data_IF_852463767585
#
_entry.id   IF_852463767585
#
_cell.length_a   1.000
_cell.length_b   1.000
_cell.length_c   1.000
_cell.angle_alpha   90.00
_cell.angle_beta   90.00
_cell.angle_gamma   90.00
#
_symmetry.space_group_name_H-M   'P 1'
#
loop_
_entity.id
_entity.type
_entity.pdbx_description
1 polymer ?
#
# COMPACT_ATOMS: atom_id res chain seq x y z
N UNK A 1 -6.45 15.61 21.01
CA UNK A 1 -5.71 15.46 20.55
C UNK A 1 -5.69 13.92 20.15
N UNK A 2 -6.77 13.04 20.55
CA UNK A 2 -6.52 11.60 20.98
C UNK A 2 -7.04 10.69 19.83
N UNK A 3 -7.33 11.10 18.80
CA UNK A 3 -7.80 9.80 17.43
C UNK A 3 -6.31 9.18 17.13
N UNK A 4 -4.83 10.23 16.56
CA UNK A 4 -4.05 9.43 16.90
C UNK A 4 -3.59 8.57 17.70
N UNK A 5 -3.42 8.69 18.87
CA UNK A 5 -3.20 8.04 19.92
C UNK A 5 -3.83 6.92 20.54
N UNK A 6 -5.18 6.58 20.76
CA UNK A 6 -6.01 5.94 20.26
C UNK A 6 -5.95 4.78 19.09
N UNK A 7 -5.79 5.56 17.93
CA UNK A 7 -5.58 4.36 16.27
C UNK A 7 -4.88 3.43 16.57
N UNK A 8 -3.79 3.20 17.61
CA UNK A 8 -3.35 1.61 17.69
C UNK A 8 -4.21 0.61 18.33
N UNK A 9 -5.13 1.21 19.42
CA UNK A 9 -6.05 -0.01 19.70
C UNK A 9 -7.28 0.37 18.80
N UNK A 10 -8.11 1.18 18.51
CA UNK A 10 -8.58 0.88 17.57
C UNK A 10 -8.60 0.48 15.87
N UNK A 11 -7.50 0.34 15.42
CA UNK A 11 -7.11 -0.27 14.23
C UNK A 11 -5.90 -1.13 14.84
N UNK A 12 -5.95 -2.06 15.11
CA UNK A 12 -4.53 -3.49 15.89
C UNK A 12 -4.10 -3.48 14.36
N UNK A 13 -4.56 -3.78 13.11
CA UNK A 13 -4.18 -3.96 11.89
C UNK A 13 -3.28 -3.27 11.26
N UNK A 14 -3.22 -1.92 11.57
CA UNK A 14 -2.21 -0.78 11.36
C UNK A 14 -0.64 -0.51 11.57
N UNK A 15 -0.21 -1.92 12.95
CA UNK A 15 1.01 -2.45 12.09
C UNK A 15 1.39 -3.37 11.86
N UNK A 16 0.82 -4.10 11.56
CA UNK A 16 1.14 -5.41 10.28
C UNK A 16 0.96 -4.10 9.15
N UNK A 17 -0.20 -3.71 8.69
CA UNK A 17 -0.64 -3.31 7.41
C UNK A 17 0.91 -2.09 6.92
N UNK A 18 1.32 -1.96 8.01
CA UNK A 18 2.48 -0.44 8.08
C UNK A 18 3.65 -1.47 7.59
N UNK A 19 4.16 -2.81 8.59
CA UNK A 19 5.11 -2.98 8.39
C UNK A 19 5.07 -3.97 6.56
N UNK A 20 3.68 -4.30 5.83
CA UNK A 20 3.60 -4.22 4.83
C UNK A 20 3.98 -3.42 3.87
N UNK A 21 3.77 -2.13 4.67
CA UNK A 21 3.73 -0.90 3.15
C UNK A 21 5.12 -0.81 2.99
N UNK A 22 6.15 -0.69 4.49
CA UNK A 22 7.27 -0.44 4.17
C UNK A 22 8.01 -1.69 3.14
N UNK A 23 8.18 -2.44 3.22
CA UNK A 23 8.54 -3.89 2.33
C UNK A 23 7.42 -3.62 1.21
N UNK A 24 6.78 -3.36 0.20
CA UNK A 24 6.30 -3.03 -0.90
C UNK A 24 6.58 -1.79 -0.73
N UNK A 25 6.89 -0.60 -0.20
CA UNK A 25 7.41 0.81 -0.65
C UNK A 25 8.72 0.71 -1.15
N UNK A 26 9.67 -0.17 -0.42
CA UNK A 26 11.15 -0.66 -0.34
C UNK A 26 11.08 -1.55 -2.24
N UNK A 27 10.00 -2.36 -2.31
CA UNK A 27 10.50 -3.04 -3.79
C UNK A 27 9.89 -1.94 -4.82
N UNK A 28 8.94 -1.44 -4.73
CA UNK A 28 8.49 -0.09 -5.55
C UNK A 28 9.83 0.90 -5.85
N UNK A 29 9.97 1.46 -4.59
CA UNK A 29 11.54 2.63 -5.20
C UNK A 29 12.37 1.62 -5.62
N UNK A 30 13.16 0.49 -5.16
CA UNK A 30 14.43 -0.06 -5.52
C UNK A 30 13.89 -0.63 -7.13
N UNK A 31 12.85 -1.24 -7.41
CA UNK A 31 12.47 -1.30 -9.17
C UNK A 31 11.98 0.17 -9.75
N UNK A 32 12.60 1.50 -9.38
CA UNK A 32 12.37 2.55 -10.24
C UNK A 32 13.36 2.87 -10.93
N UNK A 33 14.69 2.42 -10.67
CA UNK A 33 16.06 1.82 -10.75
C UNK A 33 16.39 1.40 -11.74
N UNK A 34 15.28 0.27 -12.03
CA UNK A 34 16.02 -0.70 -13.22
C UNK A 34 15.27 -0.50 -14.37
N UNK A 35 15.47 -1.90 -15.10
CA UNK A 35 14.83 -2.34 -16.30
C UNK A 35 13.05 -2.29 -15.66
N UNK A 36 12.42 -2.57 -17.11
CA UNK A 36 11.12 -3.13 -16.65
C UNK A 36 10.81 -4.31 -15.30
N UNK A 37 11.61 -5.39 -16.52
CA UNK A 37 11.75 -6.88 -15.95
C UNK A 37 11.86 -6.43 -14.13
N UNK A 38 12.96 -6.16 -14.01
CA UNK A 38 13.51 -5.55 -12.50
C UNK A 38 12.85 -4.72 -11.75
N UNK A 39 11.98 -4.07 -12.34
CA UNK A 39 11.04 -3.65 -11.42
C UNK A 39 9.46 -4.39 -11.17
N UNK A 40 9.45 -5.28 -11.82
CA UNK A 40 8.22 -6.02 -11.85
C UNK A 40 8.53 -7.22 -10.39
N UNK A 41 9.99 -7.68 -10.47
CA UNK A 41 10.20 -8.59 -9.93
C UNK A 41 10.82 -8.05 -8.41
N UNK A 42 11.16 -6.69 -8.71
CA UNK A 42 11.20 -5.90 -6.99
C UNK A 42 9.99 -5.43 -6.12
N UNK A 43 8.97 -5.39 -7.54
CA UNK A 43 7.95 -5.16 -6.87
C UNK A 43 7.03 -6.76 -6.16
N UNK A 44 7.37 -7.42 -6.68
CA UNK A 44 6.81 -9.06 -6.29
C UNK A 44 7.82 -9.35 -5.00
N UNK A 45 8.97 -8.67 -4.66
CA UNK A 45 9.79 -9.18 -4.11
C UNK A 45 9.47 -8.28 -2.88
N UNK A 46 9.23 -7.19 -2.67
CA UNK A 46 8.55 -6.45 -1.93
C UNK A 46 7.09 -6.79 -1.19
N UNK A 47 6.27 -7.00 -2.01
CA UNK A 47 5.15 -7.71 -1.84
C UNK A 47 5.14 -9.02 -1.14
N UNK A 48 5.62 -10.11 -1.53
CA UNK A 48 6.27 -11.24 -1.02
C UNK A 48 6.86 -11.07 0.37
N UNK A 49 7.80 -10.08 0.53
CA UNK A 49 8.62 -10.07 2.16
C UNK A 49 6.94 -9.41 3.10
N UNK A 50 6.59 -8.72 2.39
CA UNK A 50 5.44 -7.76 3.21
C UNK A 50 4.29 -8.77 3.45
N UNK A 51 4.00 -9.83 2.51
CA UNK A 51 2.79 -11.05 3.08
C UNK A 51 3.87 -11.77 3.75
N UNK A 52 4.86 -12.09 3.67
CA UNK A 52 5.95 -12.95 5.18
C UNK A 52 5.96 -12.15 6.39
N UNK A 53 5.93 -10.55 6.75
CA UNK A 53 6.02 -9.72 7.56
C UNK A 53 4.80 -9.88 8.34
N UNK A 54 3.84 -9.70 7.39
CA UNK A 54 2.42 -9.76 7.64
C UNK A 54 1.53 -11.40 8.91
N UNK A 55 2.07 -12.32 7.51
CA UNK A 55 1.64 -13.12 7.83
C UNK A 55 2.41 -14.20 9.31
N UNK A 56 3.69 -14.31 9.39
CA UNK A 56 4.56 -14.71 10.92
C UNK A 56 4.20 -13.56 11.58
N UNK A 57 4.05 -12.19 11.40
CA UNK A 57 3.71 -10.97 12.49
C UNK A 57 2.54 -11.55 13.07
N UNK A 58 1.38 -11.69 11.98
CA UNK A 58 0.06 -12.13 12.71
C UNK A 58 0.21 -13.85 13.48
N UNK A 59 0.65 -14.26 12.74
CA UNK A 59 0.64 -16.37 13.35
C UNK A 59 1.18 -15.91 14.95
N UNK A 60 2.69 -15.25 15.36
CA UNK A 60 2.99 -15.23 16.34
C UNK A 60 2.62 -14.43 17.11
N UNK A 61 1.74 -13.24 16.95
CA UNK A 61 0.83 -12.29 17.32
C UNK A 61 1.73 -10.87 17.60
N UNK A 62 2.89 -10.91 17.42
CA UNK A 62 4.27 -10.13 17.42
C UNK A 62 3.36 -8.27 17.09
N UNK A 63 2.85 -8.54 15.87
CA UNK A 63 2.43 -7.15 15.57
C UNK A 63 1.17 -7.27 16.27
N UNK A 64 -0.13 -7.82 17.25
CA UNK A 64 -0.85 -7.03 18.18
C UNK A 64 -0.31 -7.22 19.74
N UNK A 65 1.32 -7.44 19.93
CA UNK A 65 1.68 -7.13 20.85
C UNK A 65 1.54 -5.68 21.88
N UNK A 66 0.86 -5.78 22.77
CA UNK A 66 0.21 -4.40 23.27
C UNK A 66 -0.59 -3.48 22.82
N UNK A 67 -1.66 -4.17 21.67
CA UNK A 67 -2.33 -3.07 21.16
C UNK A 67 -3.85 -4.03 20.80
N UNK A 68 -4.00 -5.20 21.49
CA UNK A 68 -5.48 -5.93 21.18
C UNK A 68 -5.24 -5.86 19.99
N UNK A 69 -6.27 -7.38 20.01
CA UNK A 69 -6.76 -7.98 18.59
C UNK A 69 -7.24 -7.89 17.47
N UNK A 70 -7.68 -7.37 16.18
CA UNK A 70 -8.54 -6.91 15.17
C UNK A 70 -9.84 -7.80 15.22
N UNK A 71 -10.86 -7.21 15.49
CA UNK A 71 -11.91 -7.68 15.25
C UNK A 71 -12.51 -7.87 13.84
N UNK A 72 -13.59 -8.78 13.97
CA UNK A 72 -13.93 -9.77 13.17
C UNK A 72 -14.11 -8.65 11.24
N UNK A 73 -14.57 -7.67 11.97
CA UNK A 73 -15.29 -6.70 10.65
C UNK A 73 -13.85 -6.61 10.06
N UNK A 74 -12.71 -5.88 10.71
CA UNK A 74 -11.16 -5.67 10.22
C UNK A 74 -10.95 -6.90 9.31
N UNK A 75 -10.98 -7.84 9.65
CA UNK A 75 -10.86 -8.99 8.96
C UNK A 75 -11.56 -8.98 7.53
N UNK A 76 -12.30 -8.66 7.43
CA UNK A 76 -13.40 -8.52 6.30
C UNK A 76 -13.72 -7.70 5.36
N UNK A 77 -13.01 -6.26 5.95
CA UNK A 77 -12.69 -5.17 5.37
C UNK A 77 -11.72 -5.36 4.30
N UNK A 78 -10.81 -5.95 4.84
CA UNK A 78 -9.07 -7.03 4.24
C UNK A 78 -9.52 -7.36 3.23
N UNK A 79 -10.70 -8.14 3.42
CA UNK A 79 -10.75 -8.90 2.42
C UNK A 79 -11.78 -8.72 1.47
N UNK A 80 -12.70 -7.86 1.42
CA UNK A 80 -13.27 -6.60 0.67
C UNK A 80 -12.47 -6.15 -0.11
N UNK A 81 -11.18 -5.83 0.63
CA UNK A 81 -10.14 -4.91 -0.36
C UNK A 81 -9.33 -5.38 -1.32
N UNK A 82 -8.87 -6.93 -0.56
CA UNK A 82 -8.48 -7.28 -2.08
C UNK A 82 -9.72 -8.01 -2.97
N UNK A 83 -10.33 -8.18 -2.42
CA UNK A 83 -11.39 -8.64 -4.15
C UNK A 83 -11.82 -7.31 -4.97
N UNK A 84 -11.79 -6.01 -4.28
CA UNK A 84 -11.94 -4.65 -5.07
C UNK A 84 -10.62 -4.55 -5.78
N UNK A 85 -9.42 -4.76 -4.80
CA UNK A 85 -8.49 -4.30 -6.17
C UNK A 85 -8.06 -5.54 -6.98
N UNK A 86 -8.49 -6.26 -6.50
CA UNK A 86 -8.52 -7.43 -7.84
C UNK A 86 -9.21 -7.79 -8.95
N UNK A 87 -10.15 -6.96 -8.82
CA UNK A 87 -11.51 -6.69 -9.91
C UNK A 87 -10.64 -5.03 -10.33
N UNK A 88 -10.58 -4.44 -10.06
CA UNK A 88 -10.01 -3.23 -10.60
C UNK A 88 -8.96 -3.11 -11.32
N UNK A 89 -8.09 -4.03 -10.80
CA UNK A 89 -6.37 -4.57 -11.41
C UNK A 89 -7.18 -5.23 -12.63
N UNK A 90 -7.81 -6.05 -13.10
CA UNK A 90 -8.56 -6.64 -13.94
C UNK A 90 -9.18 -5.54 -14.84
N UNK A 91 -9.66 -4.64 -14.48
CA UNK A 91 -10.35 -3.63 -15.40
C UNK A 91 -9.48 -2.95 -16.29
N UNK A 92 -8.33 -2.67 -15.62
CA UNK A 92 -6.99 -1.95 -15.74
C UNK A 92 -6.04 -2.44 -16.51
N UNK A 93 -6.22 -3.72 -16.56
CA UNK A 93 -5.70 -5.01 -17.47
C UNK A 93 -6.18 -4.95 -18.56
N UNK A 94 -7.73 -5.12 -18.61
CA UNK A 94 -8.40 -5.32 -19.96
C UNK A 94 -8.71 -3.97 -20.65
N UNK A 95 -8.66 -2.88 -19.78
CA UNK A 95 -8.99 -1.56 -20.83
C UNK A 95 -7.66 -1.33 -21.31
N UNK A 96 -6.17 -1.69 -21.17
CA UNK A 96 -4.99 -0.98 -21.69
C UNK A 96 -3.95 -2.34 -21.46
N UNK A 97 -4.14 -2.90 -23.28
CA UNK A 97 -3.35 -3.80 -23.36
C UNK A 97 -2.29 -3.42 -23.38
N UNK A 98 -1.89 -2.15 -23.60
CA UNK A 98 -0.23 -2.19 -23.63
C UNK A 98 0.39 -1.61 -22.41
N UNK A 99 1.51 -2.99 -22.06
CA UNK A 99 1.87 -3.21 -20.14
C UNK A 99 2.51 -2.25 -20.23
N UNK A 100 3.49 -1.65 -21.53
CA UNK A 100 4.64 -0.90 -21.38
C UNK A 100 4.26 0.61 -21.19
N UNK A 101 2.85 0.74 -21.72
CA UNK A 101 2.31 2.34 -21.60
C UNK A 101 2.46 2.69 -19.81
N UNK A 102 2.93 4.40 -20.22
CA UNK A 102 2.41 4.81 -19.05
C UNK A 102 1.00 5.30 -18.39
N UNK A 103 0.04 4.75 -19.50
CA UNK A 103 -1.35 4.87 -18.67
C UNK A 103 -1.75 3.69 -17.86
N UNK A 104 -1.34 2.36 -18.41
CA UNK A 104 -1.25 1.31 -17.65
C UNK A 104 -0.62 1.31 -16.18
N UNK A 105 0.84 1.36 -16.51
CA UNK A 105 1.49 2.23 -14.88
C UNK A 105 0.49 3.05 -13.90
N UNK A 106 0.34 4.10 -14.38
CA UNK A 106 -0.71 4.78 -13.85
C UNK A 106 -1.23 4.46 -13.09
N UNK A 107 -2.54 3.81 -13.78
CA UNK A 107 -3.94 3.04 -13.65
C UNK A 107 -3.43 2.47 -12.59
N UNK A 108 -2.61 1.32 -12.83
CA UNK A 108 -2.04 0.46 -11.77
C UNK A 108 -2.11 1.19 -10.08
N UNK A 109 -0.92 1.97 -10.08
CA UNK A 109 -0.92 3.01 -9.00
C UNK A 109 -2.19 3.73 -8.53
N UNK A 110 -3.40 4.00 -9.50
CA UNK A 110 -4.30 4.61 -9.18
C UNK A 110 -5.16 3.92 -7.88
N UNK A 111 -5.08 2.61 -8.75
CA UNK A 111 -6.23 1.58 -8.15
C UNK A 111 -5.43 1.10 -7.13
N UNK A 112 -4.41 0.55 -6.89
CA UNK A 112 -3.24 0.78 -5.05
C UNK A 112 -3.82 1.39 -4.38
N UNK A 113 -3.90 3.26 -4.66
CA UNK A 113 -3.97 3.81 -4.19
C UNK A 113 -5.50 3.71 -3.63
N UNK A 114 -6.53 3.64 -4.51
CA UNK A 114 -7.52 3.35 -4.42
C UNK A 114 -8.10 2.22 -2.89
N UNK A 115 -7.31 1.34 -2.92
CA UNK A 115 -7.14 0.11 -2.24
C UNK A 115 -7.35 0.56 -0.34
N UNK A 116 -6.32 1.30 -0.59
CA UNK A 116 -5.96 2.48 0.78
C UNK A 116 -7.24 2.79 1.08
N UNK A 117 -8.01 3.79 0.79
CA UNK A 117 -9.05 3.93 0.94
C UNK A 117 -10.21 3.07 1.56
N UNK A 118 -10.29 1.99 1.17
CA UNK A 118 -11.26 0.79 1.70
C UNK A 118 -10.31 0.30 2.70
N UNK A 119 -9.20 -0.05 2.67
CA UNK A 119 -8.22 -0.14 4.10
C UNK A 119 -8.04 0.95 5.13
N UNK A 120 -8.39 1.80 5.00
CA UNK A 120 -8.78 2.94 6.08
C UNK A 120 -9.64 2.66 6.99
N UNK A 121 -10.53 1.51 6.94
CA UNK A 121 -11.62 1.22 8.14
C UNK A 121 -10.89 0.18 9.14
N UNK A 122 -9.93 -0.34 8.79
CA UNK A 122 -9.34 -1.02 9.01
C UNK A 122 -7.88 -0.98 9.21
N UNK A 123 -7.13 -0.18 9.11
CA UNK A 123 -5.99 0.42 9.05
C UNK A 123 -5.59 1.65 9.64
N UNK A 124 -6.37 2.16 9.98
CA UNK A 124 -6.69 3.71 10.10
C UNK A 124 -6.43 4.87 9.27
N UNK A 125 -6.50 5.96 9.63
CA UNK A 125 -6.24 7.40 8.63
C UNK A 125 -5.14 7.62 8.35
N UNK A 126 -4.31 6.98 8.72
CA UNK A 126 -2.57 7.24 7.87
C UNK A 126 -2.94 6.32 6.27
N UNK A 127 -3.08 5.34 6.59
CA UNK A 127 -3.97 4.32 5.03
C UNK A 127 -4.72 5.36 4.42
N UNK A 128 -5.75 5.94 4.59
CA UNK A 128 -6.78 6.75 3.87
C UNK A 128 -6.23 8.26 3.33
N UNK A 129 -5.18 8.28 4.11
CA UNK A 129 -4.03 9.68 3.85
C UNK A 129 -3.35 9.59 2.43
N UNK A 130 -2.32 8.28 3.02
CA UNK A 130 -1.93 7.80 1.82
C UNK A 130 -2.63 7.46 0.40
N UNK A 131 -3.59 6.90 0.55
CA UNK A 131 -4.45 6.38 -0.75
C UNK A 131 -4.93 7.62 -1.08
N UNK A 132 -4.95 8.73 -0.54
CA UNK A 132 -5.47 9.52 -1.06
C UNK A 132 -4.21 10.26 -2.17
N UNK A 133 -3.29 10.49 -1.38
CA UNK A 133 -2.15 11.21 -2.18
C UNK A 133 -1.33 10.71 -3.39
N UNK A 134 -1.35 8.81 -2.93
CA UNK A 134 -0.95 7.86 -3.96
C UNK A 134 -1.68 8.31 -5.15
N UNK A 135 -3.15 8.68 -5.44
CA UNK A 135 -3.97 8.49 -5.78
C UNK A 135 -3.71 9.94 -7.29
N UNK A 136 -3.88 10.74 -6.39
CA UNK A 136 -3.08 12.14 -6.52
C UNK A 136 -1.83 11.85 -7.46
N UNK A 137 -0.95 11.73 -6.74
CA UNK A 137 0.54 11.33 -7.53
C UNK A 137 0.67 10.46 -8.66
N UNK A 138 -0.38 9.52 -8.65
CA UNK A 138 -0.95 8.44 -10.35
C UNK A 138 -1.49 9.64 -11.18
N UNK A 139 -2.45 10.41 -10.92
CA UNK A 139 -3.36 11.48 -11.47
C UNK A 139 -2.57 12.41 -12.39
N UNK A 140 -1.36 12.85 -11.85
CA UNK A 140 -0.36 13.87 -11.75
C UNK A 140 0.45 12.98 -13.14
N UNK A 141 1.03 11.95 -12.71
CA UNK A 141 1.32 11.12 -13.50
C UNK A 141 0.52 10.48 -14.83
N UNK A 142 -0.42 10.92 -14.87
CA UNK A 142 -1.15 10.14 -16.33
C UNK A 142 -1.27 11.79 -17.19
N UNK A 143 -0.96 12.85 -16.54
CA UNK A 143 -1.52 14.49 -16.64
C UNK A 143 -0.33 14.66 -17.68
N UNK A 144 1.21 14.09 -16.56
CA UNK A 144 2.32 14.80 -17.19
C UNK A 144 2.93 13.99 -18.22
N UNK A 145 3.08 14.67 -18.95
CA UNK A 145 4.37 14.06 -20.47
C UNK A 145 5.67 14.03 -20.49
N UNK A 146 6.49 14.94 -19.61
CA UNK A 146 7.48 15.45 -19.32
C UNK A 146 8.62 14.80 -18.58
N UNK A 147 7.89 14.12 -17.55
CA UNK A 147 8.78 13.66 -16.26
C UNK A 147 8.49 12.40 -16.52
N UNK A 148 9.57 11.01 -16.28
CA UNK A 148 9.50 10.08 -16.79
C UNK A 148 8.60 9.41 -15.36
N UNK A 149 7.58 8.22 -15.97
CA UNK A 149 7.06 7.53 -15.43
C UNK A 149 7.39 7.05 -14.31
N UNK A 150 8.77 6.45 -13.82
CA UNK A 150 9.90 6.27 -12.54
C UNK A 150 9.82 6.85 -11.78
N UNK A 151 9.80 8.41 -11.96
CA UNK A 151 9.74 9.36 -10.94
C UNK A 151 8.41 9.55 -10.03
N UNK A 152 7.32 9.37 -10.62
CA UNK A 152 5.98 8.92 -10.01
C UNK A 152 6.10 7.93 -9.36
N UNK A 153 6.75 6.44 -9.96
CA UNK A 153 7.04 5.36 -9.49
C UNK A 153 7.46 5.42 -7.88
N UNK A 154 8.75 5.88 -7.72
CA UNK A 154 10.01 6.46 -6.72
C UNK A 154 8.99 7.04 -5.77
N UNK A 155 8.30 8.09 -5.99
CA UNK A 155 7.62 8.68 -5.17
C UNK A 155 6.43 8.04 -4.34
N UNK A 156 5.52 7.12 -5.02
CA UNK A 156 4.46 6.33 -4.97
C UNK A 156 5.56 4.87 -3.48
N UNK A 157 6.85 4.66 -3.94
CA UNK A 157 7.65 3.95 -3.16
C UNK A 157 7.87 4.43 -1.61
N UNK A 158 8.03 5.96 -1.80
CA UNK A 158 8.64 6.65 -0.92
C UNK A 158 7.79 6.97 0.62
N UNK A 159 6.54 7.18 -0.06
CA UNK A 159 5.07 7.61 0.49
C UNK A 159 4.46 6.31 0.89
N UNK A 160 4.71 5.35 0.55
CA UNK A 160 4.48 3.64 1.22
C UNK A 160 5.22 3.67 2.09
N UNK A 161 6.81 4.29 2.19
CA UNK A 161 8.05 3.67 3.47
C UNK A 161 7.67 4.65 4.70
N UNK A 162 7.21 6.20 4.37
CA UNK A 162 7.20 6.97 5.04
C UNK A 162 5.37 6.56 5.92
N UNK A 163 4.83 6.51 4.87
CA UNK A 163 3.52 6.36 5.88
C UNK A 163 3.35 4.55 6.27
N UNK A 164 4.07 3.71 6.15
CA UNK A 164 4.21 2.84 6.49
C UNK A 164 4.63 2.77 7.79
N UNK A 165 6.14 3.44 7.92
CA UNK A 165 7.30 3.97 9.04
C UNK A 165 5.97 4.38 9.84
N UNK A 166 5.38 5.49 9.78
CA UNK A 166 4.50 6.70 10.41
C UNK A 166 3.46 5.66 11.27
N UNK A 167 2.80 4.65 10.76
CA UNK A 167 1.58 3.53 11.27
C UNK A 167 2.05 2.67 12.31
N UNK A 168 3.55 2.32 11.75
CA UNK A 168 4.58 0.93 12.43
C UNK A 168 4.97 2.09 14.14
N UNK A 169 5.25 3.42 14.07
CA UNK A 169 5.68 4.12 14.77
C UNK A 169 4.58 4.58 15.92
N UNK A 170 3.41 5.27 15.22
CA UNK A 170 2.18 5.25 15.95
C UNK A 170 2.13 4.03 16.61
N UNK A 171 1.62 3.06 16.17
CA UNK A 171 1.29 1.62 17.18
C UNK A 171 2.22 0.96 18.23
N UNK A 172 3.31 2.14 18.58
CA UNK A 172 4.46 2.02 19.39
C UNK A 172 4.26 3.34 20.62
N UNK A 173 3.89 3.97 20.46
CA UNK A 173 3.81 5.16 21.01
C UNK A 173 2.72 5.29 22.29
#
# INVERSE_FOLDING_TARGET
MDFLANSPELFPLMRGGGAFLVAVGLGILVGSLGSRRFRIVSLIAGAALGVVVMGVGGATKVIFDGIGYPEWWQWAVLGVAFLAEGYLVNVVVEKNPDRDSREFWMWMLFVVGAHFLVLTASHGPICGALGLVCMANALIGLRSKKVPFRAFWAIDGVLKIAAGTGMVAVSYA
#
